data_IF_033983664501
#
_entry.id   IF_033983664501
#
_cell.length_a   1.000
_cell.length_b   1.000
_cell.length_c   1.000
_cell.angle_alpha   90.00
_cell.angle_beta   90.00
_cell.angle_gamma   90.00
#
_symmetry.space_group_name_H-M   'P 1'
#
loop_
_entity.id
_entity.type
_entity.pdbx_description
1 polymer ?
#
# COMPACT_ATOMS: atom_id res chain seq x y z
N UNK A 1 -63.94 -16.78 -59.06
CA UNK A 1 -63.42 -17.88 -60.17
C UNK A 1 -61.50 -17.95 -60.13
N UNK A 2 -61.08 -19.02 -59.73
CA UNK A 2 -60.26 -19.50 -60.06
C UNK A 2 -58.37 -18.90 -59.91
N UNK A 3 -57.59 -19.14 -59.29
CA UNK A 3 -57.29 -20.43 -58.79
C UNK A 3 -55.36 -19.87 -58.42
N UNK A 4 -54.86 -20.46 -57.49
CA UNK A 4 -53.39 -20.74 -57.20
C UNK A 4 -52.38 -19.36 -57.44
N UNK A 5 -51.73 -19.20 -57.00
CA UNK A 5 -50.68 -20.59 -56.41
C UNK A 5 -49.40 -20.05 -55.12
N UNK A 6 -49.06 -20.89 -54.74
CA UNK A 6 -47.78 -20.38 -53.32
C UNK A 6 -46.73 -20.12 -54.05
N UNK A 7 -45.98 -19.47 -54.02
CA UNK A 7 -44.13 -19.52 -54.10
C UNK A 7 -43.12 -19.08 -52.48
N UNK A 8 -42.36 -19.92 -51.93
CA UNK A 8 -41.43 -19.51 -50.98
C UNK A 8 -40.30 -18.46 -51.71
N UNK A 9 -40.12 -17.90 -50.82
CA UNK A 9 -38.57 -17.32 -50.84
C UNK A 9 -37.80 -17.06 -49.57
N UNK A 10 -37.27 -18.11 -49.76
CA UNK A 10 -36.04 -17.79 -48.62
C UNK A 10 -34.46 -17.63 -48.59
N UNK A 11 -34.08 -16.73 -47.76
CA UNK A 11 -32.80 -16.15 -47.64
C UNK A 11 -32.37 -14.71 -48.40
N UNK A 12 -31.45 -13.78 -48.13
CA UNK A 12 -30.51 -13.78 -47.03
C UNK A 12 -30.60 -12.60 -46.16
N UNK A 13 -30.87 -12.68 -44.51
CA UNK A 13 -30.31 -11.48 -43.92
C UNK A 13 -28.76 -11.82 -43.60
N UNK A 14 -27.79 -10.81 -43.82
CA UNK A 14 -26.52 -10.66 -44.05
C UNK A 14 -26.17 -10.37 -42.77
N UNK A 15 -25.94 -11.36 -41.80
CA UNK A 15 -24.82 -11.16 -40.53
C UNK A 15 -23.58 -9.89 -40.86
N UNK A 16 -23.65 -8.83 -40.82
CA UNK A 16 -22.68 -7.95 -40.35
C UNK A 16 -22.16 -7.99 -38.77
N UNK A 17 -21.06 -8.90 -38.97
CA UNK A 17 -20.34 -9.08 -37.48
C UNK A 17 -19.58 -8.02 -38.16
N UNK A 18 -19.64 -6.89 -36.87
CA UNK A 18 -18.54 -5.99 -36.67
C UNK A 18 -17.50 -6.66 -35.44
N UNK A 19 -16.32 -6.64 -36.19
CA UNK A 19 -15.04 -6.84 -34.91
C UNK A 19 -15.05 -5.97 -33.92
N UNK A 20 -14.87 -6.43 -32.44
CA UNK A 20 -14.21 -5.52 -31.51
C UNK A 20 -15.25 -4.19 -31.03
N UNK A 21 -16.02 -4.61 -30.57
CA UNK A 21 -16.40 -3.67 -29.21
C UNK A 21 -15.56 -3.95 -27.74
N UNK A 22 -13.95 -3.58 -28.23
CA UNK A 22 -13.61 -3.83 -27.26
C UNK A 22 -14.37 -3.76 -25.33
N UNK A 23 -14.00 -4.31 -24.79
CA UNK A 23 -14.57 -4.02 -23.45
C UNK A 23 -13.74 -2.72 -22.48
N UNK A 24 -14.35 -1.85 -22.12
CA UNK A 24 -13.95 -0.53 -21.47
C UNK A 24 -12.78 -0.70 -20.53
N UNK A 25 -11.97 0.07 -20.13
CA UNK A 25 -10.49 -0.62 -19.27
C UNK A 25 -10.74 -0.01 -17.88
N UNK A 26 -12.50 0.61 -17.58
CA UNK A 26 -13.06 0.48 -16.08
C UNK A 26 -13.51 -0.90 -15.20
N UNK A 27 -13.63 -1.94 -16.10
CA UNK A 27 -14.26 -3.26 -15.60
C UNK A 27 -13.18 -3.83 -14.74
N UNK A 28 -11.89 -3.65 -15.08
CA UNK A 28 -10.56 -4.29 -14.36
C UNK A 28 -10.36 -3.73 -13.11
N UNK A 29 -10.63 -2.32 -13.15
CA UNK A 29 -10.40 -1.99 -11.81
C UNK A 29 -11.22 -2.23 -10.64
N UNK A 30 -12.58 -2.69 -10.47
CA UNK A 30 -13.34 -3.55 -9.39
C UNK A 30 -12.50 -4.49 -9.06
N UNK A 31 -11.58 -5.51 -9.74
CA UNK A 31 -11.11 -6.84 -9.82
C UNK A 31 -9.96 -6.39 -8.76
N UNK A 32 -9.42 -5.55 -8.36
CA UNK A 32 -8.59 -5.12 -7.41
C UNK A 32 -8.85 -5.00 -6.05
N UNK A 33 -10.34 -5.85 -5.83
CA UNK A 33 -10.65 -5.77 -4.53
C UNK A 33 -10.29 -7.22 -3.52
N UNK A 34 -9.76 -7.67 -4.30
CA UNK A 34 -9.43 -9.25 -3.39
C UNK A 34 -7.63 -8.52 -2.73
N UNK A 35 -7.85 -8.12 -1.57
CA UNK A 35 -6.67 -7.97 -0.91
C UNK A 35 -6.34 -9.20 0.11
N UNK A 36 -5.15 -9.33 0.79
CA UNK A 36 -4.60 -10.06 1.38
C UNK A 36 -5.10 -11.03 2.73
N UNK A 37 -4.99 -12.31 3.07
CA UNK A 37 -5.74 -12.91 4.04
C UNK A 37 -5.32 -12.10 5.17
N UNK A 38 -6.30 -11.38 6.06
CA UNK A 38 -7.12 -11.19 7.39
C UNK A 38 -5.72 -11.73 8.15
N UNK A 39 -5.71 -12.91 8.10
CA UNK A 39 -4.56 -13.73 9.17
C UNK A 39 -3.43 -13.55 9.50
N UNK A 40 -2.77 -12.22 8.16
CA UNK A 40 -1.33 -12.07 8.12
C UNK A 40 -0.71 -13.16 8.27
N UNK A 41 -0.74 -14.24 7.80
CA UNK A 41 0.21 -15.71 7.84
C UNK A 41 1.57 -16.09 7.17
N UNK A 42 1.02 -15.21 5.48
CA UNK A 42 2.41 -15.59 4.87
C UNK A 42 3.73 -14.88 5.13
N UNK A 43 4.48 -15.53 5.52
CA UNK A 43 5.65 -15.15 5.78
C UNK A 43 6.58 -13.65 4.66
N UNK A 44 7.03 -12.95 5.36
CA UNK A 44 7.72 -12.08 4.62
C UNK A 44 8.72 -12.14 3.97
N UNK A 45 8.94 -11.68 2.60
CA UNK A 45 9.99 -11.97 1.72
C UNK A 45 11.65 -10.89 1.25
N UNK A 46 11.99 -11.08 -0.20
CA UNK A 46 13.23 -10.17 -0.37
C UNK A 46 13.68 -10.08 1.04
N UNK A 47 14.48 -8.64 0.76
CA UNK A 47 15.53 -8.66 2.74
C UNK A 47 14.87 -8.34 4.03
N UNK A 48 13.97 -8.20 3.78
CA UNK A 48 12.21 -8.17 4.99
C UNK A 48 12.81 -9.73 5.64
N UNK A 49 12.76 -10.98 4.82
CA UNK A 49 13.12 -12.37 4.92
C UNK A 49 14.78 -12.34 5.95
N UNK A 50 15.21 -11.42 5.91
CA UNK A 50 17.02 -11.73 6.31
C UNK A 50 16.84 -11.01 7.72
N UNK A 51 18.15 -11.69 8.16
CA UNK A 51 18.30 -11.28 9.38
C UNK A 51 17.57 -11.31 10.90
N UNK A 52 17.24 -12.68 10.40
CA UNK A 52 16.38 -13.43 11.42
C UNK A 52 14.91 -13.09 11.04
N UNK A 53 14.64 -12.30 10.29
CA UNK A 53 12.97 -12.12 9.31
C UNK A 53 12.24 -11.49 10.08
N UNK A 54 11.18 -11.27 9.46
CA UNK A 54 10.15 -9.95 9.95
C UNK A 54 8.96 -10.95 10.32
N UNK A 55 8.48 -11.29 11.69
CA UNK A 55 7.08 -11.60 11.84
C UNK A 55 6.42 -10.96 12.04
N UNK A 56 6.89 -9.79 12.89
CA UNK A 56 5.78 -8.52 13.28
C UNK A 56 5.34 -8.99 14.77
N UNK A 57 4.09 -8.72 15.27
CA UNK A 57 3.23 -8.80 16.10
C UNK A 57 2.86 -10.63 16.34
N UNK A 58 3.46 -11.61 15.20
CA UNK A 58 2.88 -12.58 15.31
C UNK A 58 3.36 -13.49 16.63
N UNK A 59 2.23 -14.35 17.53
CA UNK A 59 2.88 -14.82 18.46
C UNK A 59 1.96 -13.78 20.05
N UNK A 60 1.93 -12.78 19.97
CA UNK A 60 1.52 -11.65 20.91
C UNK A 60 -0.27 -10.96 20.74
N UNK A 61 -0.10 -10.56 21.07
CA UNK A 61 -1.40 -9.48 21.41
C UNK A 61 -2.45 -9.59 20.45
N UNK A 62 -3.64 -9.97 20.03
CA UNK A 62 -4.39 -9.31 19.08
C UNK A 62 -5.71 -8.65 19.34
N UNK A 63 -5.49 -7.34 18.86
CA UNK A 63 -6.38 -6.21 19.09
C UNK A 63 -6.81 -5.85 17.82
N UNK A 64 -8.41 -5.80 18.27
CA UNK A 64 -8.93 -4.95 16.63
C UNK A 64 -9.21 -3.28 16.92
N UNK A 65 -9.14 -2.37 15.91
CA UNK A 65 -8.80 -0.94 16.18
C UNK A 65 -9.96 -0.31 15.41
N UNK A 66 -11.24 0.59 16.18
CA UNK A 66 -12.06 1.50 15.06
C UNK A 66 -11.57 2.69 15.59
N UNK A 67 -10.43 3.65 16.64
CA UNK A 67 -10.40 4.66 16.89
C UNK A 67 -8.77 5.11 16.75
N UNK A 68 -8.52 6.17 16.31
CA UNK A 68 -7.40 6.54 16.42
C UNK A 68 -6.11 6.83 17.88
N UNK A 69 -7.18 6.42 19.31
CA UNK A 69 -6.00 6.45 20.01
C UNK A 69 -6.19 5.11 20.34
N UNK A 70 -6.82 4.22 20.19
CA UNK A 70 -6.79 3.17 20.21
C UNK A 70 -5.24 2.44 19.25
N UNK A 71 -5.73 2.69 17.78
CA UNK A 71 -4.48 2.66 17.28
C UNK A 71 -3.09 3.07 17.83
N UNK A 72 -3.01 4.71 18.61
CA UNK A 72 -1.71 5.06 18.76
C UNK A 72 -1.37 4.27 20.02
N UNK A 73 -2.21 3.59 20.88
CA UNK A 73 -2.00 3.41 22.43
C UNK A 73 -1.36 1.77 21.73
N UNK A 74 -1.55 0.37 21.18
CA UNK A 74 -1.47 -0.14 20.93
C UNK A 74 -0.19 -0.52 19.90
N UNK A 75 0.08 0.46 18.74
CA UNK A 75 1.38 0.81 17.95
C UNK A 75 2.23 1.29 18.77
N UNK A 76 2.11 2.22 20.21
CA UNK A 76 3.36 2.33 20.74
C UNK A 76 3.54 1.21 21.66
N UNK A 77 2.35 0.43 21.95
CA UNK A 77 2.57 -0.41 23.07
C UNK A 77 3.89 -1.31 23.15
N UNK A 78 4.43 -1.73 24.86
CA UNK A 78 5.29 -2.44 24.52
C UNK A 78 5.38 -4.23 24.47
N UNK A 79 5.73 -5.15 23.83
CA UNK A 79 5.59 -6.05 23.63
C UNK A 79 4.60 -6.60 22.10
N UNK A 80 4.68 -7.69 21.85
CA UNK A 80 4.46 -8.03 20.30
C UNK A 80 2.87 -7.67 19.93
N UNK A 81 2.25 -7.50 19.10
CA UNK A 81 0.71 -6.96 19.10
C UNK A 81 0.32 -6.91 17.47
N UNK A 82 -0.79 -7.79 16.96
CA UNK A 82 -1.36 -7.95 16.07
C UNK A 82 -2.34 -6.85 15.64
N UNK A 83 -2.60 -5.59 14.99
CA UNK A 83 -3.41 -5.09 15.19
C UNK A 83 -4.35 -4.17 14.24
N UNK A 84 -5.54 -5.16 14.04
CA UNK A 84 -6.18 -4.99 13.03
C UNK A 84 -7.27 -4.05 12.75
N UNK A 85 -6.98 -3.73 11.89
CA UNK A 85 -7.96 -1.71 12.32
C UNK A 85 -9.46 -2.25 11.12
N UNK A 86 -10.71 -1.93 11.58
CA UNK A 86 -11.60 -2.11 11.26
C UNK A 86 -12.14 -0.76 10.74
N UNK A 87 -12.82 -0.80 9.61
CA UNK A 87 -12.87 0.52 8.71
C UNK A 87 -11.70 1.79 8.40
N UNK A 88 -12.45 3.10 8.50
CA UNK A 88 -11.99 4.25 8.34
C UNK A 88 -11.44 4.88 9.71
N UNK A 89 -10.00 5.11 9.78
CA UNK A 89 -9.66 5.61 11.21
C UNK A 89 -9.23 6.95 10.65
N UNK A 90 -9.73 8.32 10.90
CA UNK A 90 -9.49 9.61 10.58
C UNK A 90 -8.43 9.73 11.41
N UNK A 91 -7.50 10.59 11.17
CA UNK A 91 -6.34 11.46 12.03
C UNK A 91 -6.08 12.59 11.74
N UNK A 92 -6.41 12.98 13.27
CA UNK A 92 -6.46 14.59 13.89
C UNK A 92 -5.14 14.24 14.79
N UNK A 93 -4.57 15.79 14.61
CA UNK A 93 -4.67 16.45 13.57
C UNK A 93 -4.09 15.69 12.45
N UNK A 94 -4.90 16.39 11.44
CA UNK A 94 -4.46 15.57 9.67
C UNK A 94 -2.48 15.85 9.18
N UNK A 95 -2.35 14.77 8.93
CA UNK A 95 -1.03 15.04 8.61
C UNK A 95 -0.25 14.04 10.15
N UNK A 96 -0.61 13.78 11.00
CA UNK A 96 -0.23 13.19 12.02
C UNK A 96 0.42 11.58 11.83
N UNK A 97 1.77 11.81 12.11
CA UNK A 97 2.23 10.43 12.19
C UNK A 97 2.11 9.60 13.42
N UNK A 98 1.20 8.63 13.04
CA UNK A 98 1.31 7.44 14.41
C UNK A 98 2.58 6.48 14.40
N UNK A 99 3.40 6.76 16.01
CA UNK A 99 4.29 5.94 16.07
C UNK A 99 4.57 4.56 16.60
N UNK A 100 4.87 3.54 16.02
CA UNK A 100 5.09 2.61 15.76
C UNK A 100 6.18 2.21 16.50
N UNK A 101 6.14 1.31 17.17
CA UNK A 101 6.93 0.29 17.71
C UNK A 101 7.68 -1.04 17.67
N UNK A 102 8.59 -1.43 18.41
CA UNK A 102 9.06 -2.91 17.81
C UNK A 102 7.57 -3.99 17.63
N UNK A 103 8.18 -5.16 17.04
CA UNK A 103 7.28 -6.07 17.01
C UNK A 103 5.53 -6.30 17.14
N UNK A 104 5.54 -4.88 15.54
CA UNK A 104 3.74 -4.43 15.61
C UNK A 104 3.34 -5.17 14.00
N UNK A 105 2.47 -6.13 13.57
CA UNK A 105 1.70 -6.16 12.50
C UNK A 105 0.69 -5.33 12.61
N UNK A 106 0.23 -4.00 11.80
CA UNK A 106 -0.90 -3.37 11.79
C UNK A 106 -1.30 -3.67 9.93
N UNK A 107 -2.56 -4.46 10.35
CA UNK A 107 -3.23 -5.09 9.43
C UNK A 107 -4.74 -4.44 8.95
N UNK A 108 -5.09 -4.36 7.60
CA UNK A 108 -6.20 -4.13 7.53
C UNK A 108 -6.81 -5.29 7.50
N UNK A 109 -8.64 -5.19 8.08
CA UNK A 109 -9.69 -5.96 7.99
C UNK A 109 -10.80 -6.16 6.76
N UNK A 110 -10.76 -7.08 6.05
CA UNK A 110 -11.71 -7.12 5.24
C UNK A 110 -10.78 -5.92 3.85
N UNK A 111 -11.72 -5.45 3.25
CA UNK A 111 -11.58 -4.05 1.88
C UNK A 111 -11.65 -2.70 2.49
N UNK A 112 -12.12 -2.65 3.90
CA UNK A 112 -12.63 -1.42 4.66
C UNK A 112 -11.35 -0.77 5.59
N UNK A 113 -10.37 -1.28 5.82
CA UNK A 113 -9.29 -0.92 6.57
C UNK A 113 -8.85 -0.17 6.21
N UNK A 114 -8.51 1.58 6.46
CA UNK A 114 -7.98 2.96 6.31
C UNK A 114 -7.70 3.78 7.07
N UNK A 115 -6.27 4.58 7.25
CA UNK A 115 -5.83 5.44 8.11
C UNK A 115 -5.91 6.66 6.71
N UNK A 116 -6.56 7.74 7.59
CA UNK A 116 -7.24 8.98 6.51
C UNK A 116 -6.73 10.21 6.87
N UNK A 117 -6.02 10.65 6.03
CA UNK A 117 -5.72 12.22 6.74
C UNK A 117 -4.25 11.84 7.79
N UNK A 118 -3.58 10.81 7.93
CA UNK A 118 -2.46 10.62 8.65
C UNK A 118 -1.57 9.32 7.88
N UNK A 119 -0.73 9.06 8.68
CA UNK A 119 0.36 8.21 8.48
C UNK A 119 0.96 7.10 9.92
N UNK A 120 1.75 6.60 9.48
CA UNK A 120 2.97 6.26 10.72
C UNK A 120 4.20 6.66 10.40
N UNK A 121 5.17 6.51 11.40
CA UNK A 121 6.45 7.07 11.76
C UNK A 121 7.12 5.94 12.76
N UNK A 122 8.00 5.07 12.19
CA UNK A 122 9.48 3.92 12.70
C UNK A 122 10.51 5.29 12.83
N UNK A 123 10.85 5.05 14.49
CA UNK A 123 12.21 5.67 14.80
C UNK A 123 13.38 4.23 15.37
N UNK A 124 14.12 3.59 14.64
CA UNK A 124 15.04 2.96 14.97
C UNK A 124 14.16 1.39 15.51
N UNK A 125 12.63 1.54 15.02
CA UNK A 125 12.24 -0.14 15.11
C UNK A 125 12.10 -0.62 14.48
N UNK A 126 12.05 -1.79 15.16
CA UNK A 126 12.47 -3.35 14.36
C UNK A 126 11.40 -4.46 14.16
N UNK A 127 10.90 -5.35 13.27
CA UNK A 127 10.03 -5.86 13.32
C UNK A 127 8.66 -6.29 12.93
N UNK A 128 8.53 -4.96 11.86
CA UNK A 128 7.02 -4.25 11.62
C UNK A 128 6.55 -4.94 10.46
N UNK A 129 5.52 -4.75 10.36
CA UNK A 129 4.42 -5.26 9.00
C UNK A 129 3.40 -4.24 9.01
N UNK A 130 3.12 -3.53 7.67
CA UNK A 130 2.03 -3.07 7.19
C UNK A 130 1.34 -3.94 6.32
N UNK A 131 0.32 -4.35 6.52
CA UNK A 131 -0.65 -4.96 5.71
C UNK A 131 -1.78 -4.99 5.43
N UNK A 132 -2.34 -4.93 4.06
CA UNK A 132 -3.93 -4.81 2.94
C UNK A 132 -4.24 -3.47 4.34
N UNK A 133 -3.94 -2.36 3.63
CA UNK A 133 -4.24 -0.82 4.63
C UNK A 133 -4.45 0.07 3.19
N UNK A 134 -5.61 1.04 3.12
CA UNK A 134 -5.38 1.99 2.97
C UNK A 134 -4.75 2.90 3.62
N UNK A 135 -3.67 3.53 2.93
CA UNK A 135 -3.47 4.88 3.62
C UNK A 135 -2.99 6.38 2.96
N UNK A 136 -3.40 7.78 3.50
CA UNK A 136 -2.83 8.61 2.31
C UNK A 136 -4.55 9.94 3.38
N UNK A 137 -4.62 10.43 2.16
CA UNK A 137 -5.07 12.09 1.74
C UNK A 137 -4.41 12.91 3.12
N UNK A 138 -3.52 13.55 2.61
CA UNK A 138 -2.54 14.31 3.79
C UNK A 138 -2.39 15.35 3.22
N UNK A 139 -2.67 15.60 1.54
CA UNK A 139 -2.33 16.30 0.70
C UNK A 139 -2.74 17.40 0.99
N UNK A 140 -1.65 18.75 0.50
CA UNK A 140 -2.12 20.19 0.95
C UNK A 140 -2.09 20.75 -0.48
N UNK A 141 -3.37 20.87 -0.22
CA UNK A 141 -3.60 22.30 -1.29
C UNK A 141 -2.73 23.45 -2.09
N UNK A 142 -2.55 23.47 -3.43
CA UNK A 142 -1.20 23.91 -3.83
C UNK A 142 0.09 24.16 -3.08
N UNK A 143 0.37 22.97 -2.92
CA UNK A 143 1.47 22.24 -2.35
C UNK A 143 1.89 21.11 -3.09
N UNK A 144 1.50 21.11 -4.57
CA UNK A 144 1.65 19.86 -5.68
C UNK A 144 3.24 19.33 -5.32
N UNK A 145 4.00 19.48 -5.29
CA UNK A 145 5.42 19.27 -4.94
C UNK A 145 6.00 18.53 -3.34
N UNK A 146 4.71 18.41 -2.62
CA UNK A 146 4.97 18.56 -0.92
C UNK A 146 6.19 18.90 -0.26
N UNK A 147 5.98 19.97 -0.45
CA UNK A 147 7.42 20.59 0.30
C UNK A 147 7.02 21.73 1.34
N UNK A 148 5.97 21.69 1.90
CA UNK A 148 5.68 22.80 2.87
C UNK A 148 5.07 22.06 4.07
N UNK A 149 4.62 20.46 4.01
CA UNK A 149 4.90 19.70 5.45
C UNK A 149 5.19 18.58 5.31
N UNK A 150 5.84 17.95 6.17
CA UNK A 150 6.90 16.38 5.86
C UNK A 150 5.24 15.63 6.74
N UNK A 151 4.46 14.90 5.46
CA UNK A 151 3.41 14.18 6.21
C UNK A 151 3.49 13.10 5.18
N UNK A 152 4.06 11.93 5.52
CA UNK A 152 4.10 10.57 5.04
C UNK A 152 3.24 9.75 4.90
N UNK A 153 2.98 8.69 4.87
CA UNK A 153 2.14 7.69 4.22
C UNK A 153 2.85 6.46 5.55
N UNK A 154 4.25 6.44 5.44
CA UNK A 154 4.94 5.36 6.40
C UNK A 154 6.78 6.28 6.42
N UNK A 155 6.72 6.69 6.91
CA UNK A 155 8.24 7.28 7.32
C UNK A 155 9.17 6.70 8.10
N UNK A 156 9.95 5.97 8.08
CA UNK A 156 10.98 5.44 8.65
C UNK A 156 12.83 4.97 8.72
N UNK A 157 12.97 6.07 9.90
CA UNK A 157 14.31 6.29 10.22
C UNK A 157 14.94 5.15 10.71
N UNK A 158 16.39 4.68 10.40
CA UNK A 158 17.16 3.57 10.73
C UNK A 158 16.33 2.71 11.58
N UNK A 159 15.15 1.94 11.06
CA UNK A 159 13.98 0.30 11.01
C UNK A 159 14.82 -0.12 10.11
N UNK A 160 14.49 -1.22 10.69
CA UNK A 160 14.98 -2.36 10.54
C UNK A 160 13.95 -4.03 10.35
N UNK A 161 13.92 -4.96 9.62
CA UNK A 161 13.44 -6.08 9.23
C UNK A 161 11.31 -5.03 9.08
N UNK A 162 11.65 -4.53 8.39
CA UNK A 162 10.18 -4.01 8.25
C UNK A 162 9.53 -4.61 6.74
N UNK A 163 8.37 -5.14 6.45
CA UNK A 163 7.55 -5.39 5.99
C UNK A 163 6.26 -5.09 4.90
N UNK A 164 5.94 -4.03 4.32
CA UNK A 164 5.06 -3.25 3.56
C UNK A 164 4.22 -4.53 2.32
N UNK A 165 2.80 -4.70 2.50
CA UNK A 165 2.52 -5.46 1.78
C UNK A 165 1.03 -5.74 1.64
N UNK A 166 0.85 -5.58 0.31
CA UNK A 166 -0.60 -5.24 -0.30
C UNK A 166 -0.96 -3.79 0.06
N UNK A 167 -0.38 -2.26 0.42
CA UNK A 167 -1.34 -1.63 0.87
C UNK A 167 -1.80 -0.86 -0.45
N UNK A 168 -2.45 0.06 -0.37
CA UNK A 168 -2.86 1.18 -1.13
C UNK A 168 -2.21 2.40 -0.76
N UNK A 169 -1.71 3.39 -1.55
CA UNK A 169 -1.47 4.70 -0.76
C UNK A 169 -1.60 5.62 -1.69
N UNK A 170 -2.41 6.78 -1.56
CA UNK A 170 -2.72 7.71 -2.32
C UNK A 170 -2.43 9.08 -2.20
N UNK A 171 -2.64 10.19 -2.52
CA UNK A 171 -2.70 11.53 -2.04
C UNK A 171 -1.67 12.07 -1.19
N UNK A 172 -0.78 11.93 -0.59
CA UNK A 172 0.16 12.22 0.39
C UNK A 172 0.75 13.67 0.25
N UNK A 173 1.42 14.11 1.58
CA UNK A 173 1.15 15.51 1.86
C UNK A 173 3.03 15.52 1.35
N UNK A 174 3.68 14.59 1.63
CA UNK A 174 4.92 14.45 1.49
C UNK A 174 5.35 12.95 0.23
N UNK A 175 5.78 12.05 1.16
CA UNK A 175 6.10 10.78 0.80
C UNK A 175 5.22 9.86 0.77
N UNK A 176 5.02 8.76 0.02
CA UNK A 176 4.23 7.67 0.24
C UNK A 176 5.15 6.70 1.02
N UNK A 177 6.21 6.58 0.59
CA UNK A 177 6.64 5.23 1.99
C UNK A 177 8.26 6.31 1.84
N UNK A 178 8.92 6.44 2.94
CA UNK A 178 10.32 6.98 3.25
C UNK A 178 10.61 5.86 3.85
N UNK A 179 12.14 5.37 3.53
CA UNK A 179 13.01 4.70 4.11
C UNK A 179 14.21 5.50 3.69
N UNK A 180 13.94 6.51 4.85
CA UNK A 180 15.59 6.93 5.39
C UNK A 180 16.59 6.73 6.03
N UNK A 181 17.36 7.55 6.44
CA UNK A 181 18.67 6.91 7.29
C UNK A 181 19.07 5.74 6.87
N UNK A 182 19.69 4.99 7.90
CA UNK A 182 20.01 3.77 7.73
C UNK A 182 19.30 2.74 7.84
N UNK A 183 17.43 3.04 7.38
CA UNK A 183 16.62 1.67 7.65
C UNK A 183 17.26 0.16 6.63
N UNK A 184 16.63 -0.40 7.55
CA UNK A 184 17.47 -2.04 6.31
C UNK A 184 16.92 -2.93 6.37
N UNK A 185 16.74 -3.64 5.66
CA UNK A 185 16.09 -5.11 5.61
C UNK A 185 14.56 -4.85 5.29
N UNK A 186 14.27 -3.88 4.44
CA UNK A 186 12.68 -3.68 3.91
C UNK A 186 12.28 -4.53 3.06
N UNK A 187 11.00 -4.91 2.58
CA UNK A 187 10.31 -5.62 1.97
C UNK A 187 9.21 -4.30 1.46
N UNK A 188 8.91 -3.95 0.07
CA UNK A 188 8.09 -3.37 -0.07
C UNK A 188 7.33 -4.51 -1.51
N UNK A 189 6.02 -5.05 -0.89
CA UNK A 189 5.85 -5.79 -1.96
C UNK A 189 3.79 -6.23 -2.32
N UNK A 190 3.19 -6.34 -3.59
CA UNK A 190 2.20 -6.75 -4.00
C UNK A 190 1.37 -4.92 -3.90
N UNK A 191 1.68 -3.99 -3.50
CA UNK A 191 1.20 -2.50 -3.08
C UNK A 191 0.54 -2.09 -4.49
N UNK A 192 -0.03 -0.98 -4.33
CA UNK A 192 -0.79 0.39 -5.18
C UNK A 192 -0.27 1.54 -4.75
N UNK A 193 0.74 2.21 -5.56
CA UNK A 193 1.15 3.54 -5.05
C UNK A 193 0.31 4.43 -6.20
N UNK A 194 -0.30 5.16 -6.08
CA UNK A 194 -1.37 6.47 -6.84
C UNK A 194 -1.34 7.41 -6.72
N UNK A 195 -1.91 8.23 -7.53
CA UNK A 195 -1.99 9.34 -7.53
C UNK A 195 -0.95 10.63 -6.83
N UNK A 196 0.12 10.69 -7.05
CA UNK A 196 0.72 11.41 -6.14
C UNK A 196 2.10 11.72 -6.37
N UNK A 197 2.96 12.96 -6.20
CA UNK A 197 4.33 13.16 -6.59
C UNK A 197 5.12 12.54 -6.48
N UNK A 198 5.96 12.00 -4.96
CA UNK A 198 6.69 11.43 -4.90
C UNK A 198 6.68 10.17 -3.78
N UNK A 199 6.40 9.04 -4.55
CA UNK A 199 6.14 7.44 -4.35
C UNK A 199 7.01 7.06 -3.54
N UNK A 200 8.43 7.49 -3.13
CA UNK A 200 9.08 6.57 -2.59
C UNK A 200 10.30 7.97 -1.80
N UNK A 201 10.69 7.77 -0.42
CA UNK A 201 12.00 8.73 -0.35
C UNK A 201 13.14 7.64 0.08
N UNK A 202 14.09 6.84 -0.86
CA UNK A 202 14.83 5.90 -0.20
C UNK A 202 16.27 7.10 0.11
N UNK A 203 17.27 6.79 1.25
CA UNK A 203 18.27 7.31 1.58
C UNK A 203 17.90 8.76 2.28
N UNK A 204 19.03 9.20 2.73
CA UNK A 204 19.60 10.66 3.52
C UNK A 204 20.67 10.53 4.05
N UNK A 205 21.39 9.13 4.43
CA UNK A 205 22.62 9.87 5.29
C UNK A 205 23.51 9.30 3.91
N UNK A 206 25.14 9.59 3.98
CA UNK A 206 26.15 8.91 3.40
C UNK A 206 26.44 7.09 3.03
N UNK A 207 25.52 7.16 4.73
CA UNK A 207 25.94 5.59 4.88
C UNK A 207 25.57 4.78 3.83
N UNK A 208 26.39 3.53 2.98
CA UNK A 208 25.65 2.52 2.20
C UNK A 208 25.85 1.41 3.13
N UNK A 209 24.04 1.05 3.83
CA UNK A 209 24.37 0.39 4.42
C UNK A 209 22.97 -0.51 4.60
N UNK A 210 22.08 0.22 3.53
CA UNK A 210 20.65 -0.31 3.78
C UNK A 210 20.79 -1.47 2.55
N UNK A 211 19.39 -2.49 2.41
CA UNK A 211 19.45 -3.29 1.76
C UNK A 211 17.46 -3.53 1.61
N UNK A 212 17.14 -3.10 0.61
CA UNK A 212 15.63 -3.42 0.31
C UNK A 212 15.33 -4.03 -0.64
N UNK A 213 14.09 -4.43 -0.70
CA UNK A 213 13.68 -5.50 -2.12
C UNK A 213 12.19 -4.46 -2.50
N UNK A 214 11.74 -4.15 -3.71
CA UNK A 214 10.72 -3.50 -3.76
C UNK A 214 10.26 -4.34 -5.23
N UNK A 215 8.81 -4.89 -4.68
CA UNK A 215 8.55 -6.23 -6.15
C UNK A 215 7.35 -5.83 -6.25
N UNK A 216 6.67 -6.16 -7.45
CA UNK A 216 5.05 -6.37 -7.79
C UNK A 216 4.06 -5.48 -7.66
N UNK A 217 4.77 -4.34 -6.90
CA UNK A 217 4.17 -2.90 -6.83
C UNK A 217 3.49 -2.53 -8.42
N UNK A 218 2.18 -2.04 -7.85
CA UNK A 218 1.45 -1.38 -9.17
C UNK A 218 1.50 0.36 -9.22
N UNK A 219 2.57 1.51 -9.64
CA UNK A 219 2.62 2.50 -9.81
C UNK A 219 1.88 3.58 -10.74
N UNK A 220 0.64 4.09 -10.54
CA UNK A 220 -0.29 4.45 -11.17
C UNK A 220 -0.64 5.89 -10.69
N UNK A 221 -0.36 6.97 -12.24
CA UNK A 221 -0.59 8.29 -12.09
C UNK A 221 0.40 8.74 -11.05
N UNK A 222 1.47 8.23 -10.88
CA UNK A 222 2.41 9.18 -10.13
C UNK A 222 3.82 10.08 -10.80
N UNK A 223 4.39 10.95 -10.21
CA UNK A 223 5.42 11.69 -11.08
C UNK A 223 7.01 11.45 -11.03
N UNK A 224 6.96 11.11 -9.46
CA UNK A 224 8.51 10.83 -9.64
C UNK A 224 8.89 9.61 -8.42
N UNK A 225 10.21 9.10 -8.27
CA UNK A 225 10.24 8.03 -7.74
C UNK A 225 9.90 6.86 -7.45
N UNK A 226 9.59 6.15 -8.50
CA UNK A 226 8.83 5.08 -8.61
C UNK A 226 9.64 3.87 -8.63
N UNK A 227 10.56 3.03 -7.62
CA UNK A 227 11.23 3.82 -6.70
C UNK A 227 12.85 4.77 -7.07
N UNK A 228 12.61 6.06 -6.69
CA UNK A 228 14.29 6.10 -6.76
C UNK A 228 15.18 5.33 -5.18
N UNK A 229 16.21 4.79 -5.95
CA UNK A 229 17.07 4.66 -4.54
C UNK A 229 18.87 5.23 -4.19
N UNK A 230 18.82 5.99 -3.37
CA UNK A 230 20.14 6.40 -3.10
C UNK A 230 20.71 6.35 -1.89
N UNK A 231 22.17 6.16 -1.93
CA UNK A 231 23.10 5.68 -1.11
C UNK A 231 22.57 4.54 -0.06
N UNK A 232 21.97 3.15 -0.71
CA UNK A 232 21.89 1.86 -0.27
C UNK A 232 22.68 1.00 -0.56
N UNK A 233 22.60 -0.09 0.33
CA UNK A 233 23.85 -0.79 -0.35
C UNK A 233 23.81 -2.21 -1.71
N UNK A 234 22.35 -2.68 -1.16
CA UNK A 234 21.69 -3.35 -1.86
C UNK A 234 20.26 -2.76 -2.62
N UNK A 235 19.57 -3.01 -3.48
CA UNK A 235 18.58 -2.65 -4.25
C UNK A 235 18.19 -4.15 -5.08
N UNK A 236 16.96 -4.50 -4.95
CA UNK A 236 15.78 -5.54 -5.54
C UNK A 236 14.89 -4.83 -5.97
N UNK A 237 14.49 -4.20 -7.43
CA UNK A 237 13.45 -3.91 -7.99
C UNK A 237 12.40 -4.43 -8.66
#
# INVERSE_FOLDING_TARGET
MFFSQLTILAALAANFILPGVQASPLSSLQKLQKRADPSCSAPADGFASLNGGTTGGAGGTVVTVTTQADLAKFAKASGKHVIKVKGRITIAPKGTEIEVTNDKTIIGIGATGEIFQGGFKLNAAKNVIFRNLKIGNTYVEGDEEGKTQDFDGIQMDTASNVWIDHVLMEKGGDGLIDSRKDTNFLTVSNSVLQNHNKAFGIGWTENVVAQITIHHNYFLNTNQRNPSADNIKYAHL
#
